data_IF_187531229966
#
_entry.id   IF_187531229966
#
_cell.length_a   1.000
_cell.length_b   1.000
_cell.length_c   1.000
_cell.angle_alpha   90.00
_cell.angle_beta   90.00
_cell.angle_gamma   90.00
#
_symmetry.space_group_name_H-M   'P 1'
#
loop_
_entity.id
_entity.type
_entity.pdbx_description
1 polymer ?
#
# COMPACT_ATOMS: atom_id res chain seq x y z
N UNK A 1 -11.48 10.83 -16.43
CA UNK A 1 -10.16 9.96 -15.70
C UNK A 1 -10.87 8.72 -15.17
N UNK A 2 -10.35 7.84 -15.31
CA UNK A 2 -11.65 6.49 -14.66
C UNK A 2 -10.77 6.17 -13.23
N UNK A 3 -11.75 5.87 -12.30
CA UNK A 3 -10.83 5.56 -10.63
C UNK A 3 -10.60 4.03 -10.87
N UNK A 4 -9.51 3.68 -9.95
CA UNK A 4 -8.88 2.81 -10.03
C UNK A 4 -9.58 1.50 -9.42
N UNK A 5 -9.52 0.07 -9.76
CA UNK A 5 -10.52 -0.69 -8.70
C UNK A 5 -9.40 -2.24 -9.16
N UNK A 6 -9.02 -2.17 -7.51
CA UNK A 6 -8.19 -3.57 -7.45
C UNK A 6 -9.05 -4.15 -7.42
N UNK A 7 -9.10 -5.34 -7.82
CA UNK A 7 -9.96 -6.30 -8.18
C UNK A 7 -8.63 -8.12 -7.05
N UNK A 8 -9.07 -8.24 -6.09
CA UNK A 8 -8.18 -9.10 -5.03
C UNK A 8 -9.23 -10.32 -4.26
N UNK A 9 -8.74 -11.21 -4.20
CA UNK A 9 -9.30 -12.56 -3.52
C UNK A 9 -9.09 -11.84 -2.10
N UNK A 10 -8.13 -11.68 -1.67
CA UNK A 10 -7.38 -11.22 -0.42
C UNK A 10 -7.70 -9.62 0.26
N UNK A 11 -8.09 -9.53 1.35
CA UNK A 11 -7.89 -8.74 2.25
C UNK A 11 -6.42 -8.41 2.81
N UNK A 12 -6.41 -6.93 3.29
CA UNK A 12 -4.81 -6.91 4.10
C UNK A 12 -4.66 -7.67 5.11
N UNK A 13 -3.76 -8.48 5.31
CA UNK A 13 -3.25 -9.11 6.91
C UNK A 13 -2.15 -8.43 7.69
N UNK A 14 -1.53 -9.12 8.54
CA UNK A 14 -0.21 -8.68 9.07
C UNK A 14 -0.45 -7.11 9.21
N UNK A 15 1.08 -7.04 8.69
CA UNK A 15 1.08 -5.53 8.89
C UNK A 15 0.75 -4.44 7.69
N UNK A 16 0.70 -5.32 6.52
CA UNK A 16 0.04 -4.47 5.47
C UNK A 16 -1.39 -3.24 5.86
N UNK A 17 -2.23 -3.69 6.53
CA UNK A 17 -3.06 -2.23 6.72
C UNK A 17 -2.41 -0.63 7.31
N UNK A 18 -1.27 -1.18 8.22
CA UNK A 18 -0.54 -0.02 8.93
C UNK A 18 0.39 0.50 7.63
N UNK A 19 0.98 -0.22 6.92
CA UNK A 19 1.70 -0.06 5.86
C UNK A 19 1.24 0.93 4.79
N UNK A 20 -0.25 0.16 4.28
CA UNK A 20 -0.99 1.22 3.58
C UNK A 20 -1.34 2.50 4.27
N UNK A 21 -1.65 2.35 5.26
CA UNK A 21 -1.80 3.69 5.98
C UNK A 21 -0.76 4.85 5.83
N UNK A 22 0.24 4.22 6.38
CA UNK A 22 1.60 5.30 6.66
C UNK A 22 1.69 5.56 5.27
N UNK A 23 1.68 5.40 4.17
CA UNK A 23 2.44 5.27 2.50
C UNK A 23 1.12 6.70 2.27
N UNK A 24 -0.14 5.84 2.07
CA UNK A 24 -1.35 7.02 2.24
C UNK A 24 -1.22 8.15 2.85
N UNK A 25 -0.88 8.39 3.91
CA UNK A 25 -0.89 9.60 4.70
C UNK A 25 0.45 10.32 4.59
N UNK A 26 1.48 9.68 3.61
CA UNK A 26 2.71 10.29 3.43
C UNK A 26 2.60 11.04 2.04
N UNK A 27 2.01 10.21 1.18
CA UNK A 27 1.45 11.10 -0.33
C UNK A 27 0.52 11.97 0.01
N UNK A 28 -0.53 11.79 0.90
CA UNK A 28 -1.00 13.07 1.47
C UNK A 28 -0.76 14.50 2.09
N UNK A 29 0.36 13.83 2.63
CA UNK A 29 1.24 15.03 3.11
C UNK A 29 2.49 15.13 2.02
N UNK A 30 2.86 15.14 0.69
CA UNK A 30 2.83 15.03 -0.20
C UNK A 30 4.87 15.05 0.34
N UNK A 31 4.58 13.92 0.97
CA UNK A 31 6.18 13.20 1.08
C UNK A 31 7.08 12.84 -0.39
N UNK A 32 7.84 13.34 -0.64
CA UNK A 32 8.56 13.27 -1.97
C UNK A 32 9.08 11.76 -1.95
N UNK A 33 9.45 11.36 -0.68
CA UNK A 33 10.41 9.77 -0.67
C UNK A 33 10.22 8.85 0.10
N UNK A 34 9.26 7.72 -0.03
CA UNK A 34 8.94 6.76 1.07
C UNK A 34 9.71 5.46 0.51
N UNK A 35 9.84 4.87 1.88
CA UNK A 35 10.63 3.21 1.64
C UNK A 35 9.67 2.40 1.80
N UNK A 36 8.86 1.31 0.90
CA UNK A 36 8.53 -0.37 1.94
C UNK A 36 9.44 -0.88 2.21
N UNK A 37 9.68 -0.79 3.13
CA UNK A 37 10.58 -2.29 4.12
C UNK A 37 9.83 -2.75 4.62
N UNK A 38 9.46 -4.76 3.52
CA UNK A 38 8.73 -5.77 3.81
C UNK A 38 9.86 -6.61 3.59
N UNK A 39 10.08 -7.68 4.18
CA UNK A 39 10.63 -9.29 3.86
C UNK A 39 10.18 -9.90 2.77
N UNK A 40 10.47 -10.74 2.22
CA UNK A 40 10.38 -11.42 1.71
C UNK A 40 8.54 -12.51 1.32
N UNK A 41 8.05 -12.58 0.45
CA UNK A 41 6.81 -13.43 0.73
C UNK A 41 5.93 -12.38 1.97
N UNK A 42 5.69 -11.31 1.80
CA UNK A 42 5.19 -10.49 2.64
C UNK A 42 3.71 -9.26 1.68
N UNK A 43 3.80 -10.06 0.36
CA UNK A 43 3.35 -9.41 -0.24
C UNK A 43 3.10 -7.79 -0.59
N UNK A 44 4.20 -7.21 -0.66
CA UNK A 44 4.65 -5.90 -0.88
C UNK A 44 3.81 -5.76 -1.89
N UNK A 45 3.69 -6.37 -3.47
CA UNK A 45 2.78 -6.20 -4.73
C UNK A 45 1.44 -5.36 -4.59
N UNK A 46 0.85 -6.63 -3.13
CA UNK A 46 -0.73 -6.50 -2.91
C UNK A 46 -0.17 -5.26 -1.84
N UNK A 47 0.25 -4.22 -0.66
CA UNK A 47 0.36 -3.78 -0.34
C UNK A 47 -0.08 -2.34 -1.12
N UNK A 48 1.52 -2.23 -2.28
CA UNK A 48 1.40 -0.95 -3.12
C UNK A 48 0.15 -0.88 -3.85
N UNK A 49 -0.59 -2.08 -4.37
CA UNK A 49 -1.61 -1.74 -5.21
C UNK A 49 -3.02 -1.40 -4.64
N UNK A 50 -2.84 -1.71 -3.27
CA UNK A 50 -4.38 -0.84 -2.37
C UNK A 50 -3.90 0.72 -1.81
N UNK A 51 -2.33 1.07 -2.01
CA UNK A 51 -2.24 2.39 -1.43
C UNK A 51 -2.59 3.08 -2.74
N UNK A 52 -2.70 2.70 -3.45
CA UNK A 52 -3.29 3.39 -5.06
C UNK A 52 -4.62 3.88 -4.94
#
# INVERSE_FOLDING_TARGET
>A
MDKFKLVSKFKPAGDQPQAIKKIVDAVKKNKKHQVLLGVTGSGKTFTMAKAI
#
